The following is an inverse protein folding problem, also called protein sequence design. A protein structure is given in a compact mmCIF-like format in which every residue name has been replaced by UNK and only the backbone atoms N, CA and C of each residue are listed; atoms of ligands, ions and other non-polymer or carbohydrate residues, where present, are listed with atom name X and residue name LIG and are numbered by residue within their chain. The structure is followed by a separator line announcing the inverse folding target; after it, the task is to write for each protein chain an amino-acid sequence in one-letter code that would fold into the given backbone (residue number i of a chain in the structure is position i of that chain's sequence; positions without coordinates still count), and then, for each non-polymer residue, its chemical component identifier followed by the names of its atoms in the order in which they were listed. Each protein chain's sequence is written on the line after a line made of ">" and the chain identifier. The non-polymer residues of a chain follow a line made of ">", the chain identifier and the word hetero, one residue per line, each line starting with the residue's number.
data_IF_720674626929
#
_entry.id   IF_720674626929
#
_cell.length_a   1.000
_cell.length_b   1.000
_cell.length_c   1.000
_cell.angle_alpha   90.00
_cell.angle_beta   90.00
_cell.angle_gamma   90.00
#
_symmetry.space_group_name_H-M   'P 1'
#
loop_
_entity.id
_entity.type
_entity.pdbx_description
1 polymer ?
#
# COMPACT_ATOMS: atom_id res chain seq x y z
N UNK A 1 -20.61 9.76 -8.52
CA UNK A 1 -18.81 9.18 -8.82
C UNK A 1 -18.31 10.15 -8.84
N UNK A 2 -17.10 9.71 -7.61
CA UNK A 2 -16.45 10.76 -7.09
C UNK A 2 -15.34 10.35 -7.29
N UNK A 3 -14.23 11.00 -7.82
CA UNK A 3 -12.85 11.09 -7.84
C UNK A 3 -12.01 11.38 -6.49
N UNK A 4 -10.64 10.68 -6.58
CA UNK A 4 -10.27 10.79 -4.84
C UNK A 4 -8.77 11.14 -5.29
N UNK A 5 -8.59 12.52 -4.52
CA UNK A 5 -7.23 13.08 -5.53
C UNK A 5 -5.87 12.16 -4.54
N UNK A 6 -4.69 11.58 -4.78
CA UNK A 6 -3.56 11.01 -4.35
C UNK A 6 -3.70 11.34 -2.51
N UNK A 7 -3.36 13.02 -2.32
CA UNK A 7 -3.11 13.24 -1.15
C UNK A 7 -4.04 12.99 0.11
N UNK A 8 -5.57 12.18 -0.28
CA UNK A 8 -6.45 12.32 0.13
C UNK A 8 -6.63 10.51 0.21
N UNK A 9 -5.55 9.69 -0.36
CA UNK A 9 -6.33 8.21 -0.72
C UNK A 9 -5.85 7.35 1.17
N UNK A 10 -4.85 7.96 1.79
CA UNK A 10 -4.69 7.27 3.17
C UNK A 10 -5.20 7.98 4.16
N UNK A 11 -5.53 7.15 5.38
CA UNK A 11 -6.14 7.53 6.91
C UNK A 11 -5.00 6.96 6.95
N UNK A 12 -4.31 7.88 8.07
CA UNK A 12 -3.26 7.74 9.19
C UNK A 12 -4.28 7.67 10.53
N UNK A 13 -3.66 6.69 10.88
CA UNK A 13 -4.55 6.87 12.50
C UNK A 13 -3.66 6.35 13.60
N UNK A 14 -2.91 7.06 14.77
CA UNK A 14 -2.23 6.88 15.53
C UNK A 14 -3.26 5.78 16.68
N UNK A 15 -2.58 4.96 16.86
CA UNK A 15 -3.16 4.13 18.21
C UNK A 15 -2.50 3.61 19.50
N UNK A 16 -1.33 3.72 19.36
CA UNK A 16 -0.55 3.90 20.68
C UNK A 16 1.00 4.63 20.07
N UNK A 17 1.83 4.77 21.67
CA UNK A 17 2.46 5.09 21.14
C UNK A 17 3.71 5.45 20.35
N UNK A 18 3.65 3.71 19.89
CA UNK A 18 4.62 3.80 18.63
C UNK A 18 3.80 2.58 17.68
N UNK A 19 2.72 2.74 17.47
CA UNK A 19 1.96 1.92 17.07
C UNK A 19 1.21 2.69 15.83
N UNK A 20 1.12 2.79 14.79
CA UNK A 20 -0.11 3.62 13.82
C UNK A 20 -0.61 3.42 12.63
N UNK A 21 -1.90 2.86 12.70
CA UNK A 21 -2.79 2.04 11.35
C UNK A 21 -3.04 3.10 10.25
N UNK A 22 -2.52 3.32 8.91
CA UNK A 22 -2.66 3.37 7.58
C UNK A 22 -3.62 2.36 6.78
N UNK A 23 -4.99 2.70 6.38
CA UNK A 23 -5.47 2.24 5.65
C UNK A 23 -5.99 3.03 4.58
N UNK A 24 -6.72 2.50 3.45
CA UNK A 24 -6.93 2.93 2.18
C UNK A 24 -8.79 2.70 2.14
N UNK A 25 -9.34 3.89 3.03
CA UNK A 25 -10.64 4.06 3.16
C UNK A 25 -11.59 3.87 1.79
N UNK A 26 -11.41 4.11 0.33
CA UNK A 26 -12.05 4.11 -0.37
C UNK A 26 -11.79 2.63 -1.09
N UNK A 27 -11.18 1.41 0.07
CA UNK A 27 -11.09 0.26 -0.87
C UNK A 27 -12.09 -0.45 -0.11
N UNK A 28 -13.18 -1.10 -0.30
CA UNK A 28 -14.61 -1.98 0.94
C UNK A 28 -13.69 -2.82 1.27
N UNK A 29 -14.11 -2.24 2.68
CA UNK A 29 -13.54 -3.30 3.87
C UNK A 29 -13.43 -4.46 3.99
N UNK A 30 -14.30 -5.15 3.08
CA UNK A 30 -14.13 -7.12 2.71
C UNK A 30 -12.82 -7.26 1.84
N UNK A 31 -11.90 -5.94 0.62
CA UNK A 31 -10.75 -5.98 0.31
C UNK A 31 -9.60 -5.14 0.90
N UNK A 32 -9.75 -5.04 2.10
CA UNK A 32 -8.86 -3.33 2.39
C UNK A 32 -7.88 -4.19 3.78
N UNK A 33 -6.94 -4.42 3.23
CA UNK A 33 -5.19 -4.79 3.70
C UNK A 33 -5.55 -3.24 4.69
N UNK A 34 -5.29 -3.76 6.49
CA UNK A 34 -4.69 -2.84 7.20
C UNK A 34 -2.95 -2.65 7.55
N UNK A 35 -2.49 -1.59 6.66
CA UNK A 35 -0.98 -1.22 6.54
C UNK A 35 -0.80 -0.74 7.94
N UNK A 36 0.41 -1.20 9.04
CA UNK A 36 0.47 -0.96 9.73
C UNK A 36 2.45 -0.64 10.29
N UNK A 37 2.41 0.72 11.19
CA UNK A 37 3.75 1.19 11.07
C UNK A 37 3.95 1.20 12.70
N UNK A 38 5.07 0.44 12.65
CA UNK A 38 5.51 0.53 14.31
C UNK A 38 7.34 1.32 14.12
N UNK A 39 6.99 2.19 15.00
CA UNK A 39 8.56 2.98 15.52
C UNK A 39 9.16 1.89 16.13
N UNK A 40 10.32 1.52 15.94
CA UNK A 40 11.05 0.54 16.52
C UNK A 40 12.69 1.85 16.94
N UNK A 41 13.20 1.17 17.77
CA UNK A 41 14.02 2.60 18.49
C UNK A 41 15.32 2.36 17.27
N UNK A 42 15.97 1.32 16.68
CA UNK A 42 17.11 1.88 15.71
C UNK A 42 16.47 1.85 14.15
N UNK A 43 15.21 1.21 13.95
CA UNK A 43 14.50 0.90 12.69
C UNK A 43 12.97 1.04 12.42
N UNK A 44 12.45 1.56 12.10
CA UNK A 44 11.29 1.03 11.57
C UNK A 44 10.46 -0.22 11.08
N UNK A 45 9.39 -0.31 11.38
CA UNK A 45 8.55 -1.52 10.59
C UNK A 45 7.60 -1.05 9.93
N UNK A 46 7.47 -1.63 8.84
CA UNK A 46 6.00 -1.19 8.20
C UNK A 46 5.45 -2.90 8.07
N UNK A 47 4.10 -2.94 8.19
CA UNK A 47 3.71 -4.70 8.27
C UNK A 47 2.83 -4.40 6.88
N UNK A 48 2.69 -5.37 5.61
CA UNK A 48 1.95 -4.61 4.76
C UNK A 48 1.98 -3.58 4.38
N UNK A 49 1.57 -3.25 2.92
CA UNK A 49 1.48 -2.43 2.12
C UNK A 49 0.56 -2.09 1.04
N UNK A 50 -0.68 -2.83 1.38
CA UNK A 50 -1.85 -2.22 0.96
C UNK A 50 -2.20 -2.33 -0.55
N UNK A 51 -2.80 -2.52 -1.33
CA UNK A 51 -3.50 -2.66 -2.56
C UNK A 51 -2.31 -2.11 -3.73
N UNK A 52 -1.57 -0.45 -3.28
CA UNK A 52 -0.58 -0.65 -4.19
C UNK A 52 -1.49 0.47 -4.88
N UNK A 53 -2.68 1.29 -4.95
CA UNK A 53 -3.20 2.04 -5.99
C UNK A 53 -3.02 3.15 -6.28
N UNK A 54 -1.87 3.73 -5.13
CA UNK A 54 -1.04 5.34 -4.83
C UNK A 54 -0.10 4.60 -3.93
N UNK A 55 1.48 5.65 -4.61
CA UNK A 55 2.41 5.46 -3.63
C UNK A 55 2.58 5.46 -2.04
N UNK A 56 2.92 4.76 -1.53
CA UNK A 56 3.20 4.67 0.22
C UNK A 56 4.07 5.82 0.39
N UNK A 57 5.29 5.64 -0.10
CA UNK A 57 6.44 6.35 -0.20
C UNK A 57 6.40 8.24 -0.17
N UNK A 58 5.31 8.46 -1.49
CA UNK A 58 5.10 9.24 -1.63
C UNK A 58 4.23 10.37 -0.69
N UNK A 59 3.10 9.38 0.07
CA UNK A 59 1.62 10.00 0.33
C UNK A 59 1.81 10.07 1.50
N UNK A 60 2.69 9.11 2.17
CA UNK A 60 2.75 8.63 3.61
C UNK A 60 4.16 9.10 4.30
N UNK A 61 4.54 10.36 4.95
CA UNK A 61 6.04 10.96 5.13
C UNK A 61 5.82 9.79 6.34
N UNK A 62 5.25 9.12 7.27
CA UNK A 62 6.11 8.65 8.01
C UNK A 62 6.67 7.16 7.80
N UNK A 63 6.69 6.67 6.76
CA UNK A 63 7.43 5.69 5.86
C UNK A 63 8.58 5.77 5.06
N UNK A 64 8.70 7.25 5.07
CA UNK A 64 10.35 7.55 4.71
C UNK A 64 11.33 8.27 5.26
N UNK A 65 10.52 9.25 6.52
CA UNK A 65 11.42 9.73 7.52
C UNK A 65 12.66 8.86 8.11
N UNK A 66 12.29 7.93 8.16
CA UNK A 66 13.38 6.48 8.99
C UNK A 66 13.87 5.74 8.00
N UNK A 67 14.92 4.74 8.49
CA UNK A 67 15.21 3.34 8.11
C UNK A 67 14.01 2.57 8.44
N UNK A 68 13.32 1.60 7.21
CA UNK A 68 12.21 0.78 7.24
C UNK A 68 12.51 -0.38 7.26
N UNK A 69 12.25 -1.61 7.49
CA UNK A 69 11.93 -2.80 6.88
C UNK A 69 10.10 -3.08 6.58
N UNK A 70 9.90 -3.43 5.52
CA UNK A 70 8.78 -3.62 4.82
C UNK A 70 8.58 -5.31 5.01
N UNK A 71 7.28 -5.54 6.57
CA UNK A 71 7.50 -7.21 6.59
C UNK A 71 6.30 -7.81 6.01
N UNK A 72 5.83 -8.34 4.88
CA UNK A 72 4.58 -8.55 4.21
C UNK A 72 4.47 -10.00 5.30
N UNK A 73 2.85 -9.84 5.52
CA UNK A 73 2.48 -11.04 6.38
C UNK A 73 2.07 -12.18 5.80
N UNK A 74 1.96 -12.29 4.28
CA UNK A 74 1.94 -12.84 2.89
C UNK A 74 1.74 -11.84 1.63
N UNK A 75 1.30 -12.49 0.19
CA UNK A 75 1.91 -12.37 -0.61
C UNK A 75 0.52 -12.45 -1.51
N UNK A 76 -0.45 -12.13 -0.78
CA UNK A 76 -1.95 -11.67 -2.08
C UNK A 76 -1.68 -10.12 -1.99
N UNK A 77 -2.14 -9.84 -3.05
CA UNK A 77 -1.98 -8.08 -3.70
C UNK A 77 -1.94 -6.97 -2.92
N UNK A 78 -3.02 -7.16 -1.94
CA UNK A 78 -3.39 -6.60 -1.03
C UNK A 78 -2.64 -6.33 0.00
N UNK A 79 -1.63 -7.48 0.26
CA UNK A 79 -0.52 -6.85 1.30
C UNK A 79 0.67 -6.36 0.67
N UNK A 80 0.93 -6.70 -0.49
CA UNK A 80 2.93 -6.37 -1.26
C UNK A 80 2.31 -5.37 -2.39
N UNK A 81 0.76 -4.75 -2.38
CA UNK A 81 1.02 -3.83 -3.25
C UNK A 81 2.24 -2.75 -3.20
N UNK A 82 2.61 -2.13 -2.50
CA UNK A 82 3.87 -1.18 -2.20
C UNK A 82 5.08 -1.68 -1.81
N UNK A 83 5.09 -2.95 -1.59
CA UNK A 83 6.46 -3.20 -1.16
C UNK A 83 7.60 -3.18 -1.78
N UNK A 84 7.44 -2.90 -3.13
CA UNK A 84 8.29 -2.70 -4.42
C UNK A 84 8.91 -1.41 -4.16
N UNK A 85 8.37 -0.22 -3.71
CA UNK A 85 8.61 0.68 -3.18
C UNK A 85 9.94 0.86 -1.90
N UNK A 86 10.27 -0.20 -1.33
CA UNK A 86 11.12 -0.25 -0.14
C UNK A 86 12.12 -1.15 -0.55
N UNK A 87 13.22 -0.56 -0.13
CA UNK A 87 14.51 -1.27 -0.37
C UNK A 87 14.43 -2.78 0.47
N UNK A 88 14.31 -2.68 1.74
CA UNK A 88 14.79 -3.82 2.91
C UNK A 88 12.98 -4.45 2.96
N UNK A 89 13.27 -5.31 2.37
CA UNK A 89 11.72 -6.31 2.46
C UNK A 89 12.18 -7.73 3.12
N UNK A 90 11.00 -8.04 3.73
CA UNK A 90 10.97 -9.69 4.79
C UNK A 90 9.45 -10.04 4.04
N UNK A 91 9.45 -11.30 4.09
CA UNK A 91 8.50 -12.12 4.20
C UNK A 91 8.84 -13.59 4.38
N UNK A 92 7.54 -14.56 4.64
CA UNK A 92 7.99 -16.00 5.02
C UNK A 92 8.68 -16.38 3.79
N UNK A 93 9.51 -17.36 3.80
CA UNK A 93 10.47 -18.40 3.06
C UNK A 93 9.59 -18.68 1.96
N UNK A 94 8.47 -19.55 1.95
CA UNK A 94 7.72 -20.18 1.52
C UNK A 94 7.34 -19.06 0.46
N UNK A 95 7.13 -17.62 0.52
CA UNK A 95 6.56 -16.52 -0.27
C UNK A 95 7.45 -16.33 -1.06
N UNK A 96 8.56 -16.60 -0.70
CA UNK A 96 9.86 -15.42 -0.95
C UNK A 96 10.24 -14.68 -2.56
N UNK A 97 9.58 -15.64 -3.43
CA UNK A 97 9.31 -15.41 -4.84
C UNK A 97 8.41 -14.47 -5.35
N UNK A 98 7.46 -14.38 -4.70
CA UNK A 98 6.24 -13.37 -4.94
C UNK A 98 6.45 -11.96 -4.56
N UNK A 99 7.64 -11.38 -3.52
CA UNK A 99 8.16 -10.75 -2.89
C UNK A 99 9.53 -10.04 -3.75
N UNK A 100 9.96 -10.60 -4.42
CA UNK A 100 11.43 -10.70 -5.02
C UNK A 100 11.06 -9.44 -6.52
N UNK A 101 9.51 -9.33 -6.71
CA UNK A 101 9.50 -8.42 -7.64
C UNK A 101 9.91 -6.94 -7.28
N UNK A 102 10.43 -5.98 -7.88
CA UNK A 102 10.53 -4.65 -7.81
C UNK A 102 9.83 -3.96 -9.00
N UNK A 103 8.16 -4.65 -9.04
CA UNK A 103 7.32 -4.25 -9.78
C UNK A 103 6.15 -3.52 -9.49
N UNK A 104 5.03 -3.17 -9.10
CA UNK A 104 3.98 -2.79 -8.76
C UNK A 104 3.02 -4.31 -9.02
N UNK A 105 2.57 -4.37 -7.67
CA UNK A 105 1.79 -5.94 -7.80
C UNK A 105 0.64 -6.32 -8.79
N UNK A 106 -0.27 -4.86 -8.93
CA UNK A 106 -1.20 -4.53 -9.87
C UNK A 106 -0.98 -4.39 -11.19
N UNK A 107 0.28 -4.25 -11.91
CA UNK A 107 0.06 -4.10 -12.97
C UNK A 107 0.75 -5.57 -13.39
N UNK A 108 -0.75 -6.38 -13.65
CA UNK A 108 -0.59 -8.06 -14.53
C UNK A 108 -1.57 -8.98 -13.99
N UNK A 109 -2.03 -8.57 -12.52
CA UNK A 109 -2.66 -9.52 -11.72
C UNK A 109 -4.08 -10.15 -12.59
N UNK A 110 -4.75 -11.16 -12.25
CA UNK A 110 -5.92 -11.58 -12.96
C UNK A 110 -6.36 -11.35 -12.35
N UNK A 111 -6.78 -11.33 -10.55
CA UNK A 111 -7.91 -10.66 -9.73
C UNK A 111 -7.66 -9.31 -9.59
N UNK A 112 -6.30 -9.09 -9.92
CA UNK A 112 -6.41 -7.04 -9.72
C UNK A 112 -7.08 -6.69 -11.03
N UNK A 113 -7.27 -7.17 -11.92
CA UNK A 113 -8.37 -7.10 -13.31
C UNK A 113 -9.82 -6.30 -12.98
N UNK A 114 -10.67 -6.84 -12.34
CA UNK A 114 -11.88 -6.52 -11.53
C UNK A 114 -11.68 -5.22 -10.46
N UNK A 115 -10.55 -5.25 -10.05
CA UNK A 115 -10.53 -4.38 -8.79
C UNK A 115 -9.43 -2.90 -9.38
N UNK A 116 -8.67 -3.51 -10.30
CA UNK A 116 -8.23 -1.80 -10.68
C UNK A 116 -8.70 -1.61 -12.14
N UNK A 117 -9.66 -1.96 -12.19
CA UNK A 117 -10.34 -1.42 -13.02
C UNK A 117 -11.85 -0.39 -12.49
N UNK A 118 -12.03 -1.02 -11.50
CA UNK A 118 -12.31 -0.05 -10.07
C UNK A 118 -11.44 1.24 -9.59
N UNK A 119 -10.11 0.71 -9.27
CA UNK A 119 -9.17 1.23 -8.39
C UNK A 119 -7.96 1.73 -9.42
N UNK A 120 -8.02 2.39 -10.33
CA UNK A 120 -6.88 2.65 -11.49
C UNK A 120 -6.14 3.74 -11.26
N UNK A 121 -4.94 4.24 -11.10
CA UNK A 121 -3.98 5.07 -11.06
C UNK A 121 -3.99 5.21 -12.77
N UNK A 122 -4.79 6.34 -12.81
CA UNK A 122 -5.25 6.86 -14.68
C UNK A 122 -3.56 7.99 -14.19
N UNK A 123 -2.25 7.39 -14.84
CA UNK A 123 -0.97 7.85 -15.14
C UNK A 123 -1.48 8.85 -16.02
N UNK A 124 -1.44 10.60 -15.59
CA UNK A 124 -1.24 11.68 -16.36
C UNK A 124 0.26 12.34 -15.57
N UNK A 125 1.48 12.53 -16.88
CA UNK A 125 2.35 13.32 -16.17
C UNK A 125 2.39 14.55 -15.66
N UNK A 126 1.56 15.11 -15.44
CA UNK A 126 0.64 16.16 -14.98
C UNK A 126 -0.21 16.63 -13.37
N UNK A 127 0.68 15.55 -12.25
CA UNK A 127 0.36 15.78 -11.60
C UNK A 127 -1.41 15.81 -10.90
N UNK A 128 -2.10 15.20 -11.68
CA UNK A 128 -3.49 14.98 -11.10
C UNK A 128 -3.80 13.60 -10.98
N UNK A 129 -3.63 12.46 -9.93
CA UNK A 129 -3.96 11.31 -10.73
C UNK A 129 -5.08 10.94 -9.45
N UNK A 130 -6.51 10.91 -10.15
CA UNK A 130 -7.46 10.67 -9.72
C UNK A 130 -7.91 9.08 -9.69
N UNK A 131 -8.82 8.35 -8.48
CA UNK A 131 -8.48 6.95 -8.34
C UNK A 131 -9.97 7.22 -8.57
N UNK A 132 -10.92 5.93 -8.78
CA UNK A 132 -12.11 6.05 -9.17
C UNK A 132 -12.69 5.19 -8.34
N UNK A 133 -13.92 5.32 -7.22
CA UNK A 133 -14.60 4.19 -6.19
C UNK A 133 -16.11 3.99 -7.38
N UNK A 134 -16.25 2.29 -7.04
CA UNK A 134 -17.25 2.04 -7.41
C UNK A 134 -18.12 1.34 -6.96
N UNK A 135 -19.32 2.05 -5.77
CA UNK A 135 -20.43 1.37 -5.77
C UNK A 135 -21.07 0.70 -6.39
N UNK A 136 -21.14 -0.74 -5.49
CA UNK A 136 -22.61 -1.70 -6.40
C UNK A 136 -23.98 -0.74 -5.72
#
# INVERSE_FOLDING_TARGET
>A
MERVAPDKWYEVKRLADDVTLISEPFIQEFYRCNIWHVRGRDRDMLVDSGMGVVSLREWVPLVTERDLIAVASHTHFDHIGCHHEFECRAVHSAEADHNRSRRPVLRGHPYARPLAGRYRSLGSADGNASFRRYTL
#
